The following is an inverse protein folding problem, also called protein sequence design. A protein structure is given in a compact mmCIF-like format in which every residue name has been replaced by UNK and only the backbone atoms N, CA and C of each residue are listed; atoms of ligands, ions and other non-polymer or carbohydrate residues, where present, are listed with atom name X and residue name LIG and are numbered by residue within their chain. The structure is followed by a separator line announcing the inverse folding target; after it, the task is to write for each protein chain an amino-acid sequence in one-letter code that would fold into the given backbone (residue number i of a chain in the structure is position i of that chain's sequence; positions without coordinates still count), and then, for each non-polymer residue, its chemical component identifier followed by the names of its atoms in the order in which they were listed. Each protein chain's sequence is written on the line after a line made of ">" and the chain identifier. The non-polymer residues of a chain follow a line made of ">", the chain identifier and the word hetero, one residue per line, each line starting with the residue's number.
data_IF_094589742883
#
_entry.id   IF_094589742883
#
_cell.length_a   1.000
_cell.length_b   1.000
_cell.length_c   1.000
_cell.angle_alpha   90.00
_cell.angle_beta   90.00
_cell.angle_gamma   90.00
#
_symmetry.space_group_name_H-M   'P 1'
#
loop_
_entity.id
_entity.type
_entity.pdbx_description
1 polymer ?
#
# COMPACT_ATOMS: atom_id res chain seq x y z
N UNK A 1 9.29 6.42 36.67
CA UNK A 1 9.49 7.39 35.21
C UNK A 1 8.96 6.54 34.90
N UNK A 2 7.82 7.35 34.07
CA UNK A 2 7.35 7.07 33.28
C UNK A 2 7.81 7.72 32.02
N UNK A 3 8.15 7.06 30.90
CA UNK A 3 8.29 7.42 29.61
C UNK A 3 7.11 7.57 29.40
N UNK A 4 6.95 9.55 29.10
CA UNK A 4 5.64 10.10 28.74
C UNK A 4 5.15 9.52 27.66
N UNK A 5 4.94 8.88 26.89
CA UNK A 5 4.59 8.36 25.58
C UNK A 5 2.67 8.94 25.48
N UNK A 6 2.77 9.44 24.48
CA UNK A 6 1.61 10.55 24.18
C UNK A 6 0.51 9.33 23.76
N UNK A 7 -0.33 8.64 24.10
CA UNK A 7 -0.93 7.31 23.33
C UNK A 7 -2.21 8.05 22.58
N UNK A 8 -2.47 9.58 23.17
CA UNK A 8 -3.37 9.89 21.93
C UNK A 8 -2.74 10.75 20.33
N UNK A 9 -1.73 10.44 20.43
CA UNK A 9 -0.33 10.82 19.05
C UNK A 9 -0.27 9.42 18.44
N UNK A 10 0.30 8.25 19.69
CA UNK A 10 0.22 7.19 19.04
C UNK A 10 -1.01 6.56 18.30
N UNK A 11 -2.09 6.52 18.87
CA UNK A 11 -3.48 5.92 18.36
C UNK A 11 -3.87 6.61 16.94
N UNK A 12 -3.17 7.94 16.75
CA UNK A 12 -3.72 8.85 15.79
C UNK A 12 -2.79 8.26 14.61
N UNK A 13 -1.47 8.25 14.95
CA UNK A 13 -0.48 7.41 13.94
C UNK A 13 -0.71 6.05 13.56
N UNK A 14 -1.46 5.52 14.64
CA UNK A 14 -1.71 4.23 13.88
C UNK A 14 -2.93 3.59 13.17
N UNK A 15 -3.91 4.99 13.62
CA UNK A 15 -4.78 4.84 12.44
C UNK A 15 -4.98 5.91 11.29
N UNK A 16 -4.05 6.33 10.98
CA UNK A 16 -3.27 7.01 9.95
C UNK A 16 -2.18 5.33 8.63
N UNK A 17 -1.55 4.83 9.38
CA UNK A 17 -1.12 3.71 9.12
C UNK A 17 -2.12 2.37 8.82
N UNK A 18 -3.45 2.31 9.46
CA UNK A 18 -4.47 1.54 8.84
C UNK A 18 -5.32 1.60 7.59
N UNK A 19 -5.25 3.40 7.63
CA UNK A 19 -5.67 3.80 6.23
C UNK A 19 -5.13 3.77 5.11
N UNK A 20 -3.71 3.79 5.45
CA UNK A 20 -2.91 3.91 4.13
C UNK A 20 -2.47 2.41 3.74
N UNK A 21 -2.61 1.44 5.09
CA UNK A 21 -2.26 0.22 4.52
C UNK A 21 -3.18 -0.49 3.93
N UNK A 22 -4.57 -0.02 4.34
CA UNK A 22 -6.05 -0.84 3.71
C UNK A 22 -6.51 -0.05 2.53
N UNK A 23 -5.66 0.97 1.95
CA UNK A 23 -5.62 1.64 0.31
C UNK A 23 -4.63 0.44 0.04
N UNK A 24 -3.23 1.24 0.21
CA UNK A 24 -2.33 0.29 -0.41
C UNK A 24 -2.21 -0.89 -0.64
N UNK A 25 -3.81 -1.92 0.29
CA UNK A 25 -3.39 -3.44 0.14
C UNK A 25 -2.11 -4.04 0.77
N UNK A 26 -1.57 -3.22 1.65
CA UNK A 26 -0.33 -4.17 2.75
C UNK A 26 -1.25 -4.91 3.75
N UNK A 27 -1.31 -5.97 3.24
CA UNK A 27 -2.33 -6.45 4.07
C UNK A 27 -1.72 -7.13 5.83
N UNK A 28 -0.13 -7.84 5.41
CA UNK A 28 -0.05 -7.97 6.90
C UNK A 28 0.44 -6.40 7.65
N UNK A 29 0.68 -5.63 7.33
CA UNK A 29 1.22 -3.97 7.66
C UNK A 29 -0.52 -3.74 8.35
N UNK A 30 -1.57 -4.12 7.34
CA UNK A 30 -3.30 -3.66 8.23
C UNK A 30 -3.45 -4.51 8.91
N UNK A 31 -2.76 -5.68 9.33
CA UNK A 31 -3.79 -6.71 10.03
C UNK A 31 -2.48 -6.43 11.35
N UNK A 32 -1.10 -5.70 11.48
CA UNK A 32 -0.52 -5.64 12.43
C UNK A 32 -1.02 -4.10 13.22
N UNK A 33 -1.11 -3.57 12.60
CA UNK A 33 -1.78 -1.97 13.05
C UNK A 33 -2.74 -2.85 13.65
N UNK A 34 -3.95 -3.39 13.22
CA UNK A 34 -5.18 -3.99 13.93
C UNK A 34 -5.12 -4.86 15.07
N UNK A 35 -4.30 -5.39 15.11
CA UNK A 35 -3.51 -5.83 16.62
C UNK A 35 -2.86 -4.70 17.50
N UNK A 36 -2.36 -3.44 17.15
CA UNK A 36 -1.46 -3.11 17.84
C UNK A 36 -2.59 -2.02 18.47
N UNK A 37 -3.58 -1.92 17.83
CA UNK A 37 -4.80 -0.94 18.10
C UNK A 37 -6.15 -1.71 19.03
N UNK A 38 -6.44 -3.17 19.54
CA UNK A 38 -6.63 -3.98 19.86
C UNK A 38 -5.91 -3.91 21.14
N UNK A 39 -4.84 -3.99 21.19
CA UNK A 39 -4.13 -3.99 22.82
C UNK A 39 -3.82 -2.54 22.97
N UNK A 40 -3.98 -1.71 22.17
CA UNK A 40 -3.93 -0.73 22.86
C UNK A 40 -5.01 -0.35 24.09
N UNK A 41 -4.34 0.56 25.36
CA UNK A 41 -5.12 1.11 26.61
C UNK A 41 -6.16 1.59 26.41
N UNK A 42 -7.00 1.42 27.02
CA UNK A 42 -8.77 1.69 27.06
C UNK A 42 -8.56 3.15 26.99
N UNK A 43 -7.83 3.68 28.38
CA UNK A 43 -7.63 5.12 28.07
C UNK A 43 -7.13 6.14 27.12
N UNK A 44 -6.38 5.15 26.60
CA UNK A 44 -5.72 6.23 25.40
C UNK A 44 -6.85 6.28 24.18
N UNK A 45 -7.68 4.87 24.11
CA UNK A 45 -9.13 4.91 22.96
C UNK A 45 -9.90 6.23 23.66
N UNK A 46 -10.38 6.41 24.84
CA UNK A 46 -11.30 7.06 25.48
C UNK A 46 -10.69 8.53 25.18
N UNK A 47 -9.41 8.81 25.74
CA UNK A 47 -8.56 10.08 25.08
C UNK A 47 -8.90 10.48 23.98
N UNK A 48 -8.58 9.38 22.89
CA UNK A 48 -8.27 10.17 21.29
C UNK A 48 -10.01 10.09 20.89
N UNK A 49 -11.08 9.19 21.12
CA UNK A 49 -12.06 9.69 20.68
C UNK A 49 -12.52 10.86 21.14
N UNK A 50 -12.32 11.29 22.51
CA UNK A 50 -12.61 12.73 22.32
C UNK A 50 -11.81 14.02 21.67
N UNK A 51 -10.90 13.50 21.80
CA UNK A 51 -9.78 14.48 20.78
C UNK A 51 -10.14 14.97 19.50
N UNK A 52 -10.74 13.61 18.80
CA UNK A 52 -11.04 13.64 17.77
C UNK A 52 -12.70 14.39 17.25
N UNK A 53 -13.30 13.74 18.06
CA UNK A 53 -14.73 14.72 18.25
C UNK A 53 -14.41 16.22 18.26
N UNK A 54 -13.61 16.80 18.91
CA UNK A 54 -13.23 18.38 19.27
C UNK A 54 -12.01 19.11 17.90
N UNK A 55 -11.94 17.75 16.84
CA UNK A 55 -11.33 18.55 15.67
C UNK A 55 -12.50 18.55 14.66
N UNK A 56 -12.55 19.34 13.97
CA UNK A 56 -12.96 19.97 12.55
C UNK A 56 -12.82 18.61 11.69
N UNK A 57 -13.59 18.05 11.04
CA UNK A 57 -13.21 17.23 10.12
C UNK A 57 -11.93 17.90 9.41
N UNK A 58 -10.79 17.60 9.06
CA UNK A 58 -9.67 17.74 8.23
C UNK A 58 -10.24 17.38 6.80
N UNK A 59 -10.97 17.86 5.91
CA UNK A 59 -11.30 17.25 4.04
C UNK A 59 -10.21 15.99 4.13
N UNK A 60 -11.50 15.05 4.41
CA UNK A 60 -11.31 14.14 3.45
C UNK A 60 -10.50 14.28 2.24
N UNK A 61 -9.96 13.79 1.28
CA UNK A 61 -9.45 13.31 0.10
C UNK A 61 -11.26 13.66 -0.98
N UNK A 62 -11.44 14.79 -1.02
CA UNK A 62 -13.05 14.71 -1.65
C UNK A 62 -12.91 13.82 -3.09
N UNK A 63 -13.38 12.44 -2.76
CA UNK A 63 -13.68 11.52 -4.05
C UNK A 63 -14.86 12.48 -5.15
N UNK A 64 -15.76 13.54 -4.66
CA UNK A 64 -16.23 13.74 -5.56
C UNK A 64 -15.52 14.61 -6.47
N UNK A 65 -14.28 14.89 -6.59
CA UNK A 65 -13.61 14.99 -7.60
C UNK A 65 -13.25 14.70 -8.97
N UNK A 66 -13.05 13.26 -8.36
CA UNK A 66 -12.13 12.17 -9.21
C UNK A 66 -13.68 11.69 -10.15
N UNK A 67 -13.05 11.41 -11.64
CA UNK A 67 -13.97 10.95 -12.69
C UNK A 67 -13.95 9.40 -12.26
N UNK A 68 -15.93 9.46 -12.66
CA UNK A 68 -16.12 8.24 -12.12
C UNK A 68 -15.39 6.82 -12.52
N UNK A 69 -14.86 6.89 -13.63
CA UNK A 69 -14.02 5.77 -14.17
C UNK A 69 -13.16 5.45 -13.73
N UNK A 70 -12.34 6.60 -13.06
CA UNK A 70 -10.90 5.94 -12.42
C UNK A 70 -11.34 5.88 -11.08
N UNK A 71 -12.01 5.73 -10.26
CA UNK A 71 -12.57 5.41 -8.98
C UNK A 71 -13.42 4.11 -9.21
N UNK A 72 -13.85 3.57 -10.59
CA UNK A 72 -13.86 2.69 -10.23
C UNK A 72 -13.01 1.05 -10.94
N UNK A 73 -12.25 1.87 -11.76
CA UNK A 73 -11.25 1.05 -12.02
C UNK A 73 -10.30 0.73 -11.04
N UNK A 74 -9.90 1.88 -10.07
CA UNK A 74 -8.59 1.93 -8.96
C UNK A 74 -9.42 0.79 -8.08
N UNK A 75 -11.10 0.99 -7.91
CA UNK A 75 -11.85 0.08 -6.72
C UNK A 75 -11.61 -1.49 -7.06
N UNK A 76 -11.93 -1.76 -8.59
CA UNK A 76 -11.29 -2.95 -8.73
C UNK A 76 -10.44 -3.43 -8.80
N UNK A 77 -8.87 -2.60 -9.44
CA UNK A 77 -7.90 -3.18 -9.11
C UNK A 77 -7.45 -3.73 -7.46
N UNK A 78 -7.86 -3.20 -6.54
CA UNK A 78 -8.08 -3.21 -5.08
C UNK A 78 -8.66 -4.78 -5.09
N UNK A 79 -9.91 -4.65 -5.09
CA UNK A 79 -10.52 -5.80 -5.28
C UNK A 79 -9.85 -7.12 -5.88
N UNK A 80 -8.89 -7.25 -6.85
CA UNK A 80 -8.39 -7.97 -7.24
C UNK A 80 -6.75 -8.61 -6.78
N UNK A 81 -5.80 -7.28 -6.25
CA UNK A 81 -4.77 -7.71 -5.34
C UNK A 81 -5.46 -8.66 -4.22
N UNK A 82 -6.52 -7.76 -3.33
CA UNK A 82 -7.00 -8.89 -2.33
C UNK A 82 -7.37 -10.08 -2.35
N UNK A 83 -7.95 -10.31 -3.61
CA UNK A 83 -7.88 -11.93 -4.16
C UNK A 83 -7.19 -13.24 -4.81
N UNK A 84 -5.53 -11.89 -4.60
CA UNK A 84 -4.38 -12.58 -5.21
C UNK A 84 -4.25 -12.84 -7.12
N UNK A 85 -5.04 -11.97 -7.39
CA UNK A 85 -4.97 -12.09 -8.86
C UNK A 85 -4.02 -11.04 -9.48
N UNK A 86 -3.04 -10.76 -9.40
CA UNK A 86 -2.13 -10.02 -9.39
C UNK A 86 -1.92 -9.05 -11.14
N UNK A 87 -1.64 -10.09 -11.82
CA UNK A 87 -1.44 -9.80 -13.57
C UNK A 87 -2.79 -9.27 -14.15
N UNK A 88 -4.24 -9.35 -13.36
CA UNK A 88 -5.05 -9.25 -13.73
C UNK A 88 -5.27 -7.63 -13.45
N UNK A 89 -5.34 -7.67 -11.89
CA UNK A 89 -4.78 -5.87 -11.18
C UNK A 89 -4.15 -5.07 -12.18
N UNK A 90 -2.38 -5.11 -12.39
CA UNK A 90 -1.71 -4.87 -13.09
C UNK A 90 -2.50 -4.52 -14.64
N UNK A 91 -3.20 -5.03 -14.95
CA UNK A 91 -3.96 -4.74 -16.55
C UNK A 91 -4.55 -3.85 -16.14
N UNK A 92 -5.13 -3.41 -15.56
CA UNK A 92 -6.37 -2.53 -15.15
C UNK A 92 -6.04 -1.37 -14.59
N UNK A 93 -5.05 -1.48 -13.54
CA UNK A 93 -4.38 -0.35 -12.91
C UNK A 93 -3.21 0.47 -13.93
N UNK A 94 -3.09 -0.07 -15.29
CA UNK A 94 -2.10 0.09 -15.60
C UNK A 94 -2.84 1.52 -17.21
N UNK A 95 -4.39 1.23 -16.98
CA UNK A 95 -5.13 2.61 -17.64
C UNK A 95 -5.04 3.53 -16.84
N UNK A 96 -5.07 3.74 -15.52
CA UNK A 96 -4.91 5.06 -14.69
C UNK A 96 -3.69 5.28 -14.06
N UNK A 97 -2.47 4.85 -13.96
CA UNK A 97 -1.51 4.75 -13.06
C UNK A 97 -0.66 5.77 -13.29
N UNK A 98 -1.48 7.03 -14.08
CA UNK A 98 -0.83 8.47 -14.02
C UNK A 98 -1.85 9.44 -14.08
N UNK A 99 -3.02 9.26 -13.37
CA UNK A 99 -3.83 10.27 -12.69
C UNK A 99 -3.53 10.37 -11.48
N UNK A 100 -2.44 9.73 -10.48
CA UNK A 100 -2.57 9.93 -9.29
C UNK A 100 -0.99 9.23 -8.90
N UNK A 101 -0.09 9.92 -7.98
CA UNK A 101 1.22 9.13 -7.14
C UNK A 101 0.11 7.48 -6.77
N UNK A 102 -0.95 7.94 -5.83
CA UNK A 102 -1.09 6.58 -5.38
C UNK A 102 -2.17 5.68 -6.68
N UNK A 103 -2.41 5.84 -8.03
CA UNK A 103 -2.66 4.93 -8.82
C UNK A 103 -1.22 4.12 -9.89
N UNK A 104 -0.25 5.09 -9.68
CA UNK A 104 0.60 4.71 -10.13
C UNK A 104 1.56 3.79 -8.90
N UNK A 105 1.07 3.52 -7.62
CA UNK A 105 1.72 2.86 -6.99
C UNK A 105 0.79 1.65 -6.92
N UNK A 106 -0.23 1.82 -7.05
CA UNK A 106 -0.84 0.80 -7.06
C UNK A 106 -0.79 -0.27 -8.24
N UNK A 107 -0.33 0.45 -9.21
CA UNK A 107 0.19 -0.32 -10.52
C UNK A 107 1.61 -1.25 -10.72
N UNK A 108 2.41 -0.46 -9.84
CA UNK A 108 3.89 -0.68 -9.44
C UNK A 108 4.08 -1.93 -8.33
N UNK A 109 2.95 -1.90 -7.23
CA UNK A 109 2.45 -2.72 -6.31
C UNK A 109 2.57 -4.35 -6.79
N UNK A 110 0.75 -4.18 -7.46
CA UNK A 110 0.28 -4.94 -8.55
C UNK A 110 1.54 -6.03 -9.17
N UNK A 111 2.51 -5.30 -9.60
CA UNK A 111 3.56 -5.75 -10.71
C UNK A 111 4.38 -6.80 -9.59
N UNK A 112 4.89 -5.82 -8.88
CA UNK A 112 5.50 -6.16 -7.80
C UNK A 112 5.02 -8.16 -7.25
N UNK A 113 4.12 -8.11 -6.56
CA UNK A 113 3.26 -9.09 -6.18
C UNK A 113 2.67 -10.18 -7.03
N UNK A 114 2.80 -10.01 -8.41
CA UNK A 114 2.28 -10.70 -9.45
C UNK A 114 4.18 -11.55 -9.23
N UNK A 115 5.03 -10.74 -9.56
CA UNK A 115 6.43 -11.15 -9.73
C UNK A 115 6.99 -12.62 -8.02
N UNK A 116 6.42 -11.62 -7.04
CA UNK A 116 6.86 -12.37 -5.72
C UNK A 116 5.82 -13.98 -5.46
N UNK A 117 4.24 -13.44 -6.26
CA UNK A 117 3.48 -14.59 -6.19
C UNK A 117 4.05 -15.73 -7.32
N UNK A 118 4.36 -15.52 -8.12
CA UNK A 118 4.82 -16.33 -9.43
C UNK A 118 6.51 -17.09 -8.74
N UNK A 119 7.43 -16.55 -8.17
CA UNK A 119 8.90 -16.65 -7.27
C UNK A 119 8.12 -17.68 -6.37
N UNK A 120 7.22 -17.39 -5.34
CA UNK A 120 6.80 -17.91 -4.21
C UNK A 120 6.35 -19.55 -4.65
N UNK A 121 5.28 -19.50 -5.70
CA UNK A 121 5.11 -20.84 -6.34
C UNK A 121 6.39 -21.45 -7.10
N UNK A 122 7.30 -20.91 -7.92
CA UNK A 122 8.21 -21.77 -8.55
C UNK A 122 9.39 -22.07 -7.33
N UNK A 123 9.42 -21.29 -6.23
CA UNK A 123 10.36 -22.08 -5.02
C UNK A 123 9.60 -23.28 -4.51
N UNK A 124 7.93 -23.21 -4.16
CA UNK A 124 7.40 -24.21 -3.93
C UNK A 124 7.30 -25.37 -4.49
N UNK A 125 7.39 -25.28 -5.87
CA UNK A 125 7.12 -26.22 -6.84
C UNK A 125 8.94 -26.87 -7.10
N UNK A 126 10.00 -26.23 -6.84
CA UNK A 126 11.24 -26.38 -7.21
C UNK A 126 11.82 -27.32 -6.49
N UNK A 127 11.97 -28.72 -5.86
CA UNK A 127 12.26 -29.89 -4.73
C UNK A 127 14.31 -29.58 -4.76
N UNK A 128 14.36 -29.73 -6.13
CA UNK A 128 15.88 -29.19 -7.07
C UNK A 128 16.11 -28.19 -8.38
N UNK A 129 17.00 -27.24 -7.81
CA UNK A 129 17.73 -26.05 -8.39
C UNK A 129 17.23 -25.99 -10.02
N UNK A 130 16.75 -24.55 -9.56
CA UNK A 130 16.56 -23.90 -11.15
C UNK A 130 17.19 -22.18 -11.09
N UNK A 131 17.69 -21.77 -12.14
CA UNK A 131 18.52 -20.70 -12.16
C UNK A 131 16.73 -19.55 -12.44
N UNK A 132 17.34 -18.29 -11.47
CA UNK A 132 15.49 -18.40 -11.39
C UNK A 132 15.77 -17.11 -12.31
N UNK A 133 14.58 -16.54 -13.13
CA UNK A 133 14.55 -15.30 -14.03
C UNK A 133 14.23 -14.51 -13.14
N UNK A 134 14.98 -13.27 -12.88
CA UNK A 134 14.78 -12.16 -12.32
C UNK A 134 14.84 -11.02 -13.13
N UNK A 135 14.47 -11.27 -15.07
CA UNK A 135 13.90 -9.89 -15.58
C UNK A 135 12.95 -9.52 -15.39
N UNK A 136 11.83 -9.71 -15.36
CA UNK A 136 10.75 -8.81 -14.13
C UNK A 136 10.95 -8.05 -13.31
N UNK A 137 11.77 -8.31 -12.45
CA UNK A 137 11.94 -7.65 -11.10
C UNK A 137 13.16 -6.72 -11.81
N UNK A 138 14.14 -7.43 -12.37
CA UNK A 138 15.23 -5.74 -13.10
C UNK A 138 14.44 -4.81 -13.98
N UNK A 139 13.54 -5.32 -14.59
CA UNK A 139 12.76 -4.78 -15.70
C UNK A 139 11.94 -3.52 -14.67
N UNK A 140 11.01 -3.82 -13.61
CA UNK A 140 10.41 -2.88 -12.95
C UNK A 140 11.09 -2.02 -11.93
N UNK A 141 12.49 -2.49 -11.65
CA UNK A 141 13.28 -1.93 -11.10
C UNK A 141 13.87 -0.53 -11.94
N UNK A 142 14.49 -1.54 -13.26
CA UNK A 142 14.66 -0.31 -14.04
C UNK A 142 13.71 0.85 -14.65
N UNK A 143 12.61 0.54 -14.27
CA UNK A 143 11.83 1.43 -15.23
C UNK A 143 11.23 2.64 -13.70
N UNK A 144 11.05 2.36 -12.72
CA UNK A 144 10.71 2.81 -11.67
C UNK A 144 12.19 4.34 -11.37
N UNK A 145 13.47 3.76 -11.47
CA UNK A 145 14.83 4.27 -11.56
C UNK A 145 14.35 5.33 -12.95
N UNK A 146 14.21 4.75 -13.81
CA UNK A 146 14.38 5.78 -14.78
C UNK A 146 12.68 6.84 -14.63
N UNK A 147 11.63 6.84 -13.86
CA UNK A 147 10.80 7.37 -13.80
C UNK A 147 11.21 8.36 -12.86
N UNK A 148 11.72 7.60 -11.35
CA UNK A 148 12.49 8.71 -10.48
C UNK A 148 13.25 9.90 -10.88
N UNK A 149 14.17 9.03 -11.79
CA UNK A 149 15.25 10.29 -12.38
C UNK A 149 14.19 11.23 -13.21
N UNK A 150 13.74 10.76 -14.36
CA UNK A 150 12.69 12.01 -15.16
C UNK A 150 11.72 12.81 -14.26
N UNK A 151 10.99 12.29 -13.64
CA UNK A 151 10.38 13.48 -12.91
C UNK A 151 9.78 12.43 -11.14
N UNK A 152 10.98 13.18 -10.62
CA UNK A 152 11.64 12.88 -9.11
C UNK A 152 9.85 12.97 -8.08
N UNK A 153 9.22 14.27 -8.54
CA UNK A 153 8.09 13.98 -8.01
C UNK A 153 6.92 12.79 -7.91
N UNK A 154 7.39 11.77 -8.23
CA UNK A 154 6.66 10.26 -9.24
C UNK A 154 7.84 9.07 -8.00
N UNK A 155 8.82 9.51 -7.64
CA UNK A 155 9.77 8.72 -6.80
C UNK A 155 8.91 7.74 -5.84
N UNK A 156 8.97 6.62 -5.74
CA UNK A 156 8.25 5.89 -4.40
C UNK A 156 9.27 5.55 -3.98
N UNK A 157 9.48 5.89 -2.84
CA UNK A 157 11.02 5.32 -2.12
C UNK A 157 10.65 3.79 -1.26
N UNK A 158 8.92 3.32 -1.22
CA UNK A 158 9.07 1.97 -0.48
C UNK A 158 9.03 1.43 -1.44
N UNK A 159 8.09 1.49 -2.75
CA UNK A 159 8.20 -0.05 -4.20
C UNK A 159 10.41 0.34 -4.01
N UNK A 160 10.68 1.40 -4.42
CA UNK A 160 12.39 1.01 -4.74
C UNK A 160 13.06 0.21 -3.65
N UNK A 161 12.95 0.41 -2.36
CA UNK A 161 13.43 -0.27 -1.30
C UNK A 161 12.70 -1.78 -1.32
N UNK A 162 11.64 -2.12 -1.68
CA UNK A 162 11.33 -3.54 -2.12
C UNK A 162 11.83 -4.04 -3.19
N UNK A 163 12.45 -3.65 -4.09
CA UNK A 163 13.04 -3.67 -4.95
C UNK A 163 14.38 -3.75 -5.67
N UNK A 164 15.01 -3.92 -4.56
CA UNK A 164 16.29 -3.92 -4.13
C UNK A 164 16.99 -5.49 -3.82
#
# INVERSE_FOLDING_TARGET
>A
MSLGVDGVAVLADLHWLLKESEMRCLVDAEQWVSEMLFYANEDWHNFYANHKSAQPETAEMDYNTIEPHVAKVAAFGRALIKKREFYRAAYFLKQIKDESSYDRFMYYWARYLAYEYNRLETEADSISRMEYDDSELKELHNELCLLGSDHPEYFDAFLLYMLK
#
